data_IF_734843205397
#
_entry.id   IF_734843205397
#
_cell.length_a   1.000
_cell.length_b   1.000
_cell.length_c   1.000
_cell.angle_alpha   90.00
_cell.angle_beta   90.00
_cell.angle_gamma   90.00
#
_symmetry.space_group_name_H-M   'P 1'
#
loop_
_entity.id
_entity.type
_entity.pdbx_description
1 polymer ?
#
# COMPACT_ATOMS: atom_id res chain seq x y z
N UNK A 1 2.10 3.30 35.07
CA UNK A 1 1.77 3.59 33.32
C UNK A 1 3.06 3.83 32.82
N UNK A 2 4.05 2.28 32.32
CA UNK A 2 5.66 2.50 31.88
C UNK A 2 5.54 3.73 30.38
N UNK A 3 5.51 4.26 30.59
CA UNK A 3 5.95 5.42 29.45
C UNK A 3 7.02 4.56 27.96
N UNK A 4 6.40 4.38 27.04
CA UNK A 4 6.93 3.96 25.77
C UNK A 4 7.89 4.93 25.37
N UNK A 5 9.16 4.41 25.37
CA UNK A 5 10.27 4.95 25.02
C UNK A 5 11.05 4.65 23.37
N UNK A 6 10.89 5.79 22.80
CA UNK A 6 11.16 5.75 21.65
C UNK A 6 11.84 6.14 20.81
N UNK A 7 12.62 5.75 19.55
CA UNK A 7 13.56 6.72 19.08
C UNK A 7 14.00 7.94 17.81
N UNK A 8 14.26 8.09 17.23
CA UNK A 8 14.30 8.92 16.34
C UNK A 8 13.47 8.89 15.40
N UNK A 9 12.89 7.29 14.69
CA UNK A 9 12.09 6.82 13.81
C UNK A 9 11.09 6.58 14.27
N UNK A 10 10.41 6.89 16.11
CA UNK A 10 9.64 6.74 16.71
C UNK A 10 9.50 4.86 16.79
N UNK A 11 10.26 4.02 16.54
CA UNK A 11 10.25 2.66 16.73
C UNK A 11 10.95 2.70 18.37
N UNK A 12 10.30 1.67 19.18
CA UNK A 12 10.11 1.41 20.38
C UNK A 12 11.72 0.95 20.67
N UNK A 13 12.37 1.90 21.40
CA UNK A 13 14.05 1.34 21.97
C UNK A 13 14.39 -0.37 22.18
N UNK A 14 13.51 -1.06 22.75
CA UNK A 14 13.89 -2.47 22.69
C UNK A 14 13.62 -3.37 20.96
N UNK A 15 13.16 -2.60 20.04
CA UNK A 15 12.65 -3.12 18.66
C UNK A 15 13.92 -4.32 18.41
N UNK A 16 13.88 -4.81 17.96
CA UNK A 16 15.19 -5.61 17.17
C UNK A 16 15.43 -5.13 16.38
N UNK A 17 16.47 -4.98 15.75
CA UNK A 17 17.17 -4.15 14.64
C UNK A 17 17.52 -5.61 13.18
N UNK A 18 17.36 -5.53 12.28
CA UNK A 18 18.16 -6.40 11.21
C UNK A 18 19.00 -6.23 11.50
N UNK A 19 20.06 -7.48 11.14
CA UNK A 19 21.29 -7.68 11.15
C UNK A 19 22.21 -8.07 9.68
N UNK A 20 21.72 -7.93 8.91
CA UNK A 20 21.58 -8.06 7.07
C UNK A 20 22.29 -6.34 6.94
N UNK A 21 23.46 -6.12 6.22
CA UNK A 21 23.77 -4.30 5.96
C UNK A 21 23.09 -4.17 4.61
N UNK A 22 22.11 -5.00 4.37
CA UNK A 22 21.07 -3.98 3.40
C UNK A 22 19.90 -3.88 3.68
N UNK A 23 19.49 -4.57 5.06
CA UNK A 23 17.84 -4.96 5.50
C UNK A 23 17.87 -3.38 6.43
N UNK A 24 16.46 -2.71 6.25
CA UNK A 24 15.99 -1.67 6.87
C UNK A 24 14.51 -1.68 7.18
N UNK A 25 14.52 -0.80 8.07
CA UNK A 25 12.89 -0.55 8.49
C UNK A 25 13.12 0.95 8.17
N UNK A 26 12.03 0.80 6.88
CA UNK A 26 11.88 2.16 6.51
C UNK A 26 10.69 2.60 6.79
N UNK A 27 10.25 3.77 7.03
CA UNK A 27 8.79 4.38 6.43
C UNK A 27 8.04 5.11 5.32
N UNK A 28 7.62 3.61 4.69
CA UNK A 28 6.90 4.28 3.58
C UNK A 28 5.56 5.04 3.40
N UNK A 29 5.65 6.16 3.13
CA UNK A 29 3.98 6.45 3.41
C UNK A 29 2.89 5.99 2.20
N UNK A 30 1.56 5.27 2.87
CA UNK A 30 1.10 4.59 2.23
C UNK A 30 -0.45 5.24 2.22
N UNK A 31 -1.11 4.36 1.57
CA UNK A 31 -2.90 5.19 1.25
C UNK A 31 -3.77 4.14 1.33
N UNK A 32 -4.89 3.67 1.93
CA UNK A 32 -5.72 2.69 1.99
C UNK A 32 -6.70 2.86 0.73
N UNK A 33 -6.65 1.67 -0.30
CA UNK A 33 -7.61 1.87 -0.77
C UNK A 33 -8.60 0.16 -0.91
N UNK A 34 -10.17 0.32 -0.78
CA UNK A 34 -11.05 -0.47 -0.37
C UNK A 34 -11.87 -0.91 -1.00
N UNK A 35 -12.20 -2.25 -0.78
CA UNK A 35 -13.43 -3.15 -1.90
C UNK A 35 -14.43 -3.71 -0.51
N UNK A 36 -15.67 -3.22 -0.51
CA UNK A 36 -16.55 -3.87 0.38
C UNK A 36 -17.32 -4.74 -0.40
N UNK A 37 -17.67 -6.30 -0.40
CA UNK A 37 -18.76 -6.69 -0.98
C UNK A 37 -19.14 -7.89 0.16
N UNK A 38 -20.19 -8.52 0.24
CA UNK A 38 -21.23 -10.00 0.49
C UNK A 38 -20.65 -11.31 0.56
N UNK A 39 -19.35 -11.04 -0.48
CA UNK A 39 -18.79 -12.50 -0.19
C UNK A 39 -17.02 -11.76 -0.70
N UNK A 40 -16.20 -12.22 0.23
CA UNK A 40 -14.94 -12.08 0.12
C UNK A 40 -14.48 -12.61 -1.10
N UNK A 41 -14.88 -13.59 -1.98
CA UNK A 41 -13.83 -13.57 -3.44
C UNK A 41 -14.50 -12.46 -4.80
N UNK A 42 -15.63 -11.89 -4.26
CA UNK A 42 -15.93 -11.01 -4.90
C UNK A 42 -15.32 -9.93 -4.58
N UNK A 43 -15.27 -9.54 -3.69
CA UNK A 43 -14.33 -7.89 -3.21
C UNK A 43 -12.89 -7.92 -3.34
N UNK A 44 -12.42 -9.81 -3.25
CA UNK A 44 -11.11 -10.06 -3.53
C UNK A 44 -11.16 -9.97 -5.82
N UNK A 45 -11.47 -9.88 -6.34
CA UNK A 45 -11.67 -10.09 -7.38
C UNK A 45 -12.04 -8.55 -8.18
N UNK A 46 -12.47 -7.62 -7.69
CA UNK A 46 -12.77 -6.10 -7.62
C UNK A 46 -11.61 -5.58 -7.81
N UNK A 47 -10.44 -6.02 -6.25
CA UNK A 47 -9.24 -5.25 -5.73
C UNK A 47 -8.39 -6.04 -6.97
N UNK A 48 -8.54 -7.04 -7.25
CA UNK A 48 -7.59 -7.55 -8.07
C UNK A 48 -7.42 -6.68 -9.29
N UNK A 49 -8.75 -6.92 -10.20
CA UNK A 49 -9.29 -5.40 -11.60
C UNK A 49 -8.73 -4.50 -11.14
N UNK A 50 -8.78 -3.56 -9.64
CA UNK A 50 -8.19 -2.58 -10.20
C UNK A 50 -6.51 -2.14 -9.81
N UNK A 51 -6.06 -3.13 -9.38
CA UNK A 51 -4.97 -3.05 -9.37
C UNK A 51 -4.08 -3.40 -10.85
N UNK A 52 -4.44 -4.21 -11.56
CA UNK A 52 -4.12 -4.44 -13.06
C UNK A 52 -4.97 -3.65 -13.48
N UNK A 53 -5.85 -2.50 -13.38
CA UNK A 53 -6.14 -1.27 -14.18
C UNK A 53 -5.03 -0.25 -14.01
N UNK A 54 -4.58 -0.22 -12.68
CA UNK A 54 -3.90 0.39 -12.05
C UNK A 54 -1.89 0.59 -12.71
N UNK A 55 -2.26 -0.51 -13.03
CA UNK A 55 -0.67 -1.28 -13.17
C UNK A 55 -0.62 -0.63 -14.98
N UNK A 56 -1.84 -1.12 -15.57
CA UNK A 56 -1.63 -0.42 -16.93
C UNK A 56 -1.79 0.39 -17.20
N UNK A 57 -2.23 1.39 -16.24
CA UNK A 57 -2.62 2.79 -16.01
C UNK A 57 -0.58 3.59 -16.09
N UNK A 58 0.08 3.12 -14.94
CA UNK A 58 1.19 3.73 -14.67
C UNK A 58 2.46 2.94 -15.77
N UNK A 59 2.30 1.98 -16.04
CA UNK A 59 2.82 1.10 -16.87
C UNK A 59 3.99 0.64 -16.44
N UNK A 60 3.82 0.30 -14.69
CA UNK A 60 4.55 -0.21 -14.08
C UNK A 60 3.66 -0.64 -12.82
N UNK A 61 4.08 -2.38 -11.95
CA UNK A 61 3.13 -2.39 -10.96
C UNK A 61 3.03 -2.09 -9.93
N UNK A 62 1.96 -1.56 -9.44
CA UNK A 62 1.91 -0.39 -7.81
C UNK A 62 2.69 -1.55 -7.11
N UNK A 63 2.80 -0.56 -5.78
CA UNK A 63 3.68 -0.83 -4.96
C UNK A 63 2.49 -1.30 -3.98
N UNK A 64 2.16 -2.52 -3.62
CA UNK A 64 1.17 -3.11 -2.43
C UNK A 64 2.20 -3.80 -1.18
N UNK A 65 1.82 -2.68 -0.07
CA UNK A 65 2.70 -2.95 1.10
C UNK A 65 2.05 -3.95 1.91
N UNK A 66 0.33 -4.15 2.37
CA UNK A 66 -0.05 -4.92 2.99
C UNK A 66 -1.47 -5.09 2.22
N UNK A 67 -2.07 -6.21 2.64
CA UNK A 67 -3.89 -6.18 2.56
C UNK A 67 -4.38 -6.56 3.61
N UNK A 68 -4.97 -6.20 3.74
CA UNK A 68 -5.87 -6.22 4.99
C UNK A 68 -7.34 -6.56 5.13
N UNK A 69 -7.61 -8.18 5.15
CA UNK A 69 -8.89 -8.91 5.08
C UNK A 69 -9.66 -8.76 6.24
N UNK A 70 -10.82 -8.10 6.49
CA UNK A 70 -12.37 -7.92 7.66
C UNK A 70 -13.38 -8.77 6.82
N UNK A 71 -13.80 -8.62 7.93
CA UNK A 71 -15.48 -9.10 8.25
C UNK A 71 -16.22 -8.34 9.44
N UNK A 72 -17.26 -7.81 8.65
CA UNK A 72 -18.45 -6.88 9.71
C UNK A 72 -19.39 -7.59 9.47
N UNK A 73 -20.10 -7.73 10.93
CA UNK A 73 -21.34 -8.26 10.95
C UNK A 73 -22.00 -7.26 11.75
N UNK A 74 -21.47 -6.04 12.45
CA UNK A 74 -21.99 -5.77 13.68
C UNK A 74 -23.13 -4.45 13.13
N UNK A 75 -23.73 -4.66 12.04
CA UNK A 75 -24.85 -3.57 11.55
C UNK A 75 -26.27 -4.46 11.04
N UNK A 76 -25.97 -5.31 11.14
CA UNK A 76 -26.83 -6.58 10.50
C UNK A 76 -26.78 -6.77 9.10
N UNK A 77 -25.88 -6.29 8.29
CA UNK A 77 -25.99 -6.30 7.21
C UNK A 77 -24.50 -7.13 6.99
N UNK A 78 -23.95 -8.41 6.93
CA UNK A 78 -22.70 -8.76 7.32
C UNK A 78 -21.38 -9.10 5.54
N UNK A 79 -20.81 -8.10 5.36
CA UNK A 79 -19.71 -8.01 4.62
C UNK A 79 -18.41 -8.27 4.61
N UNK A 80 -17.82 -8.44 3.60
CA UNK A 80 -16.15 -8.73 4.09
C UNK A 80 -15.46 -7.47 3.48
N UNK A 81 -14.47 -6.98 3.70
CA UNK A 81 -13.51 -5.82 3.33
C UNK A 81 -12.23 -6.02 2.91
N UNK A 82 -12.12 -5.93 2.20
CA UNK A 82 -10.26 -6.24 1.52
C UNK A 82 -9.75 -4.50 1.45
N UNK A 83 -8.43 -4.55 2.47
CA UNK A 83 -8.05 -2.99 2.50
C UNK A 83 -6.86 -3.00 1.42
N UNK A 84 -6.14 -2.82 0.77
CA UNK A 84 -4.56 -2.74 -0.32
C UNK A 84 -4.22 -1.26 0.44
N UNK A 85 -3.14 -1.50 0.81
CA UNK A 85 -1.94 -0.26 1.42
C UNK A 85 -1.25 -0.51 0.48
N UNK A 86 -1.17 0.68 -0.50
CA UNK A 86 -0.56 0.94 -1.42
C UNK A 86 0.25 2.20 -1.35
N UNK A 87 1.64 1.91 -1.71
CA UNK A 87 3.00 3.34 -1.65
C UNK A 87 2.13 4.18 -2.08
N UNK A 88 2.39 5.52 -1.54
CA UNK A 88 1.77 7.04 -1.83
C UNK A 88 2.23 7.37 -3.32
N UNK A 89 3.37 7.55 -3.58
CA UNK A 89 4.35 7.86 -4.78
C UNK A 89 3.44 7.19 -5.59
N UNK A 90 3.11 5.79 -5.85
CA UNK A 90 2.51 5.40 -7.17
C UNK A 90 1.10 5.62 -7.25
N UNK A 91 0.29 5.91 -5.94
CA UNK A 91 -1.12 6.12 -6.64
C UNK A 91 -1.45 8.34 -6.53
N UNK A 92 0.31 8.68 -6.59
CA UNK A 92 0.25 10.13 -6.94
C UNK A 92 0.70 10.45 -8.70
N UNK A 93 0.61 8.64 -9.01
CA UNK A 93 1.39 8.89 -10.52
C UNK A 93 2.97 8.96 -10.95
N UNK A 94 3.78 8.81 -10.00
CA UNK A 94 4.83 9.81 -9.83
C UNK A 94 5.79 8.67 -11.11
N UNK A 95 5.75 7.44 -11.09
CA UNK A 95 5.62 6.71 -12.42
C UNK A 95 5.32 7.19 -13.71
N UNK A 96 4.64 8.06 -14.04
CA UNK A 96 4.19 8.45 -15.19
C UNK A 96 4.90 9.91 -15.35
N UNK A 97 4.72 10.81 -14.56
CA UNK A 97 5.58 11.66 -14.71
C UNK A 97 7.47 11.73 -14.70
N UNK A 98 7.91 10.17 -14.48
CA UNK A 98 9.34 10.40 -14.62
C UNK A 98 9.76 9.72 -15.89
N UNK A 99 8.80 9.53 -17.03
CA UNK A 99 8.46 8.57 -18.10
C UNK A 99 8.55 9.89 -18.96
N UNK A 100 7.25 10.89 -18.68
CA UNK A 100 6.94 11.92 -19.25
C UNK A 100 8.45 12.93 -19.47
N UNK A 101 8.96 12.95 -18.24
CA UNK A 101 10.54 14.04 -18.12
C UNK A 101 11.51 13.40 -19.19
N UNK A 102 11.55 11.61 -18.86
CA UNK A 102 12.72 10.89 -19.78
C UNK A 102 12.47 11.34 -21.24
N UNK A 103 10.93 11.68 -21.90
CA UNK A 103 10.56 11.49 -23.46
C UNK A 103 11.04 12.82 -23.48
N UNK A 104 10.72 13.93 -22.69
CA UNK A 104 11.02 15.28 -23.13
C UNK A 104 12.07 15.57 -23.12
N UNK A 105 13.10 14.94 -22.01
CA UNK A 105 14.37 15.10 -22.45
C UNK A 105 15.73 14.55 -23.45
N UNK A 106 15.11 13.32 -24.15
CA UNK A 106 15.23 12.70 -25.09
C UNK A 106 14.69 13.43 -26.45
N UNK A 107 13.77 13.78 -26.64
CA UNK A 107 13.41 14.48 -27.72
C UNK A 107 14.02 16.22 -27.88
N UNK A 108 14.39 16.98 -27.28
CA UNK A 108 15.26 17.96 -27.11
C UNK A 108 16.55 17.77 -27.56
#
# INVERSE_FOLDING_TARGET
>A
MTKLELDDLGLAAGLPRPSGNQDRIEDVPYRAVEFCDDELPDALERCAGWLRETENWLGEAVDVIAIHLDYDDAQGSPYFKVKVLCNEEDLAGAPLAAREDTVRRTAG
#
